data_IF_394179241649
#
_entry.id   IF_394179241649
#
_cell.length_a   1.000
_cell.length_b   1.000
_cell.length_c   1.000
_cell.angle_alpha   90.00
_cell.angle_beta   90.00
_cell.angle_gamma   90.00
#
_symmetry.space_group_name_H-M   'P 1'
#
loop_
_entity.id
_entity.type
_entity.pdbx_description
1 polymer ?
#
# COMPACT_ATOMS: atom_id res chain seq x y z
N UNK A 1 17.11 19.84 -56.88
CA UNK A 1 16.65 19.79 -55.87
C UNK A 1 15.61 18.58 -55.90
N UNK A 2 15.44 17.72 -54.84
CA UNK A 2 15.06 16.52 -54.88
C UNK A 2 13.92 16.36 -53.93
N UNK A 3 12.61 15.05 -54.38
CA UNK A 3 11.34 15.09 -54.07
C UNK A 3 11.70 14.47 -52.39
N UNK A 4 12.90 14.29 -52.03
CA UNK A 4 13.03 14.31 -50.74
C UNK A 4 13.21 15.53 -49.73
N UNK A 5 13.39 16.59 -50.35
CA UNK A 5 13.03 17.67 -49.56
C UNK A 5 11.69 18.06 -48.97
N UNK A 6 10.74 18.12 -50.18
CA UNK A 6 9.50 18.38 -50.42
C UNK A 6 8.32 16.84 -49.47
N UNK A 7 8.83 15.58 -49.70
CA UNK A 7 8.30 15.08 -48.23
C UNK A 7 8.59 15.03 -46.82
N UNK A 8 10.20 15.79 -46.65
CA UNK A 8 10.21 16.13 -45.32
C UNK A 8 9.38 17.19 -44.83
N UNK A 9 9.56 18.58 -45.56
CA UNK A 9 8.52 19.45 -45.20
C UNK A 9 7.49 19.06 -45.09
N UNK A 10 6.32 18.46 -45.91
CA UNK A 10 5.66 17.86 -45.42
C UNK A 10 4.98 17.21 -44.24
N UNK A 11 6.19 16.11 -43.95
CA UNK A 11 5.99 15.50 -42.49
C UNK A 11 6.20 16.41 -41.57
N UNK A 12 7.45 17.70 -41.46
CA UNK A 12 7.36 18.49 -40.81
C UNK A 12 6.44 19.20 -39.94
N UNK A 13 5.76 19.70 -41.46
CA UNK A 13 4.19 20.55 -41.03
C UNK A 13 3.44 19.81 -40.60
N UNK A 14 3.01 18.50 -41.03
CA UNK A 14 1.55 17.56 -40.58
C UNK A 14 2.47 17.13 -39.05
N UNK A 15 3.64 16.93 -38.57
CA UNK A 15 3.84 17.06 -37.42
C UNK A 15 3.53 18.04 -35.77
N UNK A 16 4.09 19.36 -36.77
CA UNK A 16 3.81 19.71 -36.14
C UNK A 16 2.45 20.42 -35.99
N UNK A 17 1.39 20.96 -37.23
CA UNK A 17 -0.01 20.66 -36.71
C UNK A 17 -0.36 19.74 -35.68
N UNK A 18 -0.11 18.67 -35.85
CA UNK A 18 -0.43 17.44 -35.17
C UNK A 18 -0.18 17.41 -33.79
N UNK A 19 0.70 18.17 -33.53
CA UNK A 19 1.18 18.15 -31.94
C UNK A 19 0.50 19.67 -31.26
N UNK A 20 0.52 20.60 -32.34
CA UNK A 20 -0.26 21.78 -31.97
C UNK A 20 -1.77 21.39 -31.60
N UNK A 21 -2.62 20.58 -32.82
CA UNK A 21 -3.67 20.36 -32.44
C UNK A 21 -3.83 19.40 -31.15
N UNK A 22 -3.01 18.31 -30.64
CA UNK A 22 -2.84 17.29 -29.60
C UNK A 22 -2.41 18.35 -28.44
N UNK A 23 -1.81 19.03 -28.54
CA UNK A 23 -1.63 20.06 -27.17
C UNK A 23 -2.55 21.27 -27.20
N UNK A 24 -3.61 22.01 -28.30
CA UNK A 24 -4.40 22.49 -27.96
C UNK A 24 -5.80 21.66 -27.20
N UNK A 25 -5.88 20.32 -27.74
CA UNK A 25 -7.05 19.86 -27.26
C UNK A 25 -6.66 19.36 -25.76
N UNK A 26 -5.63 19.34 -25.55
CA UNK A 26 -4.91 18.64 -23.93
C UNK A 26 -5.27 20.01 -23.26
N UNK A 27 -5.03 21.07 -23.62
CA UNK A 27 -4.64 22.51 -22.81
C UNK A 27 -6.68 22.73 -22.29
N UNK A 28 -7.37 22.50 -23.79
CA UNK A 28 -8.82 22.83 -23.59
C UNK A 28 -9.46 21.86 -22.37
N UNK A 29 -9.16 20.09 -22.86
CA UNK A 29 -9.74 19.16 -21.73
C UNK A 29 -8.82 19.91 -20.31
N UNK A 30 -7.83 20.58 -19.90
CA UNK A 30 -7.46 20.85 -18.63
C UNK A 30 -8.44 21.78 -18.58
N UNK A 31 -8.44 23.11 -18.80
CA UNK A 31 -9.35 24.10 -18.53
C UNK A 31 -10.81 23.60 -18.36
N UNK A 32 -10.73 22.70 -19.15
CA UNK A 32 -12.64 21.95 -18.88
C UNK A 32 -12.73 21.58 -17.67
N UNK A 33 -11.99 20.40 -17.54
CA UNK A 33 -11.69 19.61 -16.40
C UNK A 33 -11.62 20.73 -15.05
N UNK A 34 -10.86 22.29 -15.14
CA UNK A 34 -10.54 22.76 -14.09
C UNK A 34 -11.65 23.33 -13.42
N UNK A 35 -12.79 23.51 -14.73
CA UNK A 35 -14.10 24.06 -14.33
C UNK A 35 -15.17 23.31 -13.86
N UNK A 36 -14.91 22.11 -14.15
CA UNK A 36 -15.51 20.85 -13.55
C UNK A 36 -15.43 20.69 -12.34
N UNK A 37 -14.44 20.27 -11.94
CA UNK A 37 -13.70 20.35 -10.80
C UNK A 37 -13.45 21.38 -9.81
N UNK A 38 -13.86 22.46 -9.70
CA UNK A 38 -13.82 23.56 -9.27
C UNK A 38 -12.46 23.75 -8.99
N UNK A 39 -11.39 23.23 -9.38
CA UNK A 39 -10.20 23.52 -9.09
C UNK A 39 -9.41 24.85 -9.50
N UNK A 40 -9.40 25.82 -8.58
CA UNK A 40 -8.78 26.90 -9.10
C UNK A 40 -7.41 27.03 -8.26
N UNK A 41 -6.66 27.08 -9.64
CA UNK A 41 -5.20 27.62 -9.18
C UNK A 41 -5.19 29.30 -7.94
N UNK A 42 -5.46 29.80 -8.37
CA UNK A 42 -5.51 31.05 -7.37
C UNK A 42 -6.17 30.54 -5.91
N UNK A 43 -6.71 30.04 -5.56
CA UNK A 43 -7.04 29.18 -4.24
C UNK A 43 -5.90 28.40 -4.69
N UNK A 44 -4.91 27.53 -4.58
CA UNK A 44 -3.82 27.03 -3.96
C UNK A 44 -2.47 27.83 -4.03
N UNK A 45 -2.68 29.06 -5.00
CA UNK A 45 -1.34 29.95 -4.41
C UNK A 45 -1.91 30.62 -3.43
N UNK A 46 -2.72 30.92 -3.34
CA UNK A 46 -3.17 31.46 -1.83
C UNK A 46 -3.55 30.58 -0.78
N UNK A 47 -3.46 29.42 -0.71
CA UNK A 47 -3.19 28.81 0.49
C UNK A 47 -2.59 27.93 0.51
N UNK A 48 -1.27 28.40 -0.72
CA UNK A 48 -0.06 27.95 0.23
C UNK A 48 1.29 28.12 1.01
N UNK A 49 0.99 29.55 1.28
CA UNK A 49 1.54 30.00 2.45
C UNK A 49 1.09 29.41 3.92
N UNK A 50 -0.06 28.82 4.13
CA UNK A 50 -0.59 28.40 5.07
C UNK A 50 -0.32 26.97 5.42
N UNK A 51 -0.48 25.89 4.19
CA UNK A 51 0.86 24.92 4.13
C UNK A 51 1.75 24.90 5.28
N UNK A 52 2.63 25.79 4.77
CA UNK A 52 4.21 25.91 5.24
C UNK A 52 3.90 26.53 6.57
N UNK A 53 2.96 27.76 7.23
CA UNK A 53 2.78 27.80 8.21
C UNK A 53 2.56 26.50 9.25
N UNK A 54 2.04 25.66 8.47
CA UNK A 54 1.17 24.41 9.08
C UNK A 54 2.64 23.67 9.25
N UNK A 55 3.50 23.31 8.50
CA UNK A 55 4.36 22.58 8.72
C UNK A 55 5.81 23.31 9.24
N UNK A 56 5.63 24.34 9.45
CA UNK A 56 6.54 25.45 10.60
C UNK A 56 6.01 24.77 12.46
N UNK A 57 4.56 24.70 12.36
CA UNK A 57 3.69 24.67 13.67
C UNK A 57 3.90 22.98 14.24
N UNK A 58 4.36 22.07 13.35
CA UNK A 58 4.72 20.87 13.39
C UNK A 58 5.90 20.63 13.89
N UNK A 59 6.87 21.10 13.75
CA UNK A 59 8.07 21.27 13.72
C UNK A 59 8.44 21.63 14.89
N UNK A 60 9.05 20.87 16.19
CA UNK A 60 9.49 21.24 17.80
C UNK A 60 10.40 21.99 17.73
N UNK A 61 10.44 22.74 17.86
CA UNK A 61 11.51 23.85 18.37
C UNK A 61 12.11 23.01 19.85
N UNK A 62 13.16 22.59 19.02
CA UNK A 62 14.22 21.41 19.94
C UNK A 62 15.43 22.72 20.66
N UNK A 63 15.61 23.18 21.45
CA UNK A 63 16.70 23.81 22.26
C UNK A 63 18.63 22.85 22.62
N UNK A 64 18.89 23.21 22.11
CA UNK A 64 20.03 22.21 21.76
C UNK A 64 20.79 22.24 23.72
N UNK A 65 20.74 23.26 24.42
CA UNK A 65 21.07 23.47 25.73
C UNK A 65 20.03 22.73 26.51
N UNK A 66 18.73 22.67 26.29
CA UNK A 66 17.78 21.80 27.14
C UNK A 66 17.37 20.43 26.24
N UNK A 67 18.09 20.15 25.73
CA UNK A 67 17.72 18.61 24.74
C UNK A 67 17.63 17.24 25.99
N UNK A 68 18.29 17.48 27.01
CA UNK A 68 18.26 15.90 27.99
C UNK A 68 17.43 16.74 29.54
N UNK A 69 17.27 17.85 28.88
CA UNK A 69 16.06 18.13 30.55
C UNK A 69 14.91 17.97 30.48
N UNK A 70 14.60 17.99 31.70
CA UNK A 70 13.39 16.80 32.60
C UNK A 70 11.87 17.44 31.23
N UNK A 71 10.73 16.53 31.76
CA UNK A 71 9.41 16.56 30.89
C UNK A 71 8.43 17.35 30.72
N UNK A 72 9.22 18.58 31.72
CA UNK A 72 8.50 19.89 31.81
C UNK A 72 9.06 21.05 31.56
N UNK A 73 10.60 20.65 31.09
CA UNK A 73 10.73 21.60 29.57
C UNK A 73 10.34 21.90 29.10
N UNK A 74 9.77 22.90 28.32
CA UNK A 74 9.57 23.41 26.69
C UNK A 74 10.69 23.09 25.96
N UNK A 75 11.00 22.55 24.84
CA UNK A 75 12.21 22.26 24.06
C UNK A 75 13.28 21.28 24.75
N UNK A 76 12.85 20.44 25.80
CA UNK A 76 13.37 18.86 25.45
C UNK A 76 13.06 17.47 24.64
N UNK A 77 13.57 17.05 24.34
CA UNK A 77 13.21 15.70 24.13
C UNK A 77 12.53 15.04 24.99
N UNK A 78 12.16 15.23 26.61
CA UNK A 78 11.35 14.81 27.22
C UNK A 78 9.88 15.10 27.69
N UNK A 79 10.05 16.37 27.44
CA UNK A 79 8.77 16.96 26.92
C UNK A 79 7.83 16.93 25.53
N UNK A 80 8.67 16.56 24.69
CA UNK A 80 8.65 16.51 23.01
C UNK A 80 7.79 14.93 22.76
N UNK A 81 8.93 14.08 23.83
CA UNK A 81 8.24 12.57 23.88
C UNK A 81 6.87 12.26 25.03
N UNK A 82 6.52 13.27 25.74
CA UNK A 82 5.84 12.97 26.93
C UNK A 82 4.56 11.83 26.86
N UNK A 83 4.57 11.60 25.46
CA UNK A 83 3.00 10.82 25.11
C UNK A 83 3.72 9.24 24.81
N UNK A 84 5.04 9.26 24.68
CA UNK A 84 5.45 8.16 24.50
C UNK A 84 4.92 6.96 25.09
N UNK A 85 4.62 6.64 26.34
CA UNK A 85 4.21 5.06 26.84
C UNK A 85 2.56 5.24 26.00
N UNK A 86 2.08 6.27 25.73
CA UNK A 86 0.86 6.08 25.33
C UNK A 86 0.73 5.81 23.62
N UNK A 87 1.59 6.36 22.83
CA UNK A 87 1.63 6.02 21.29
C UNK A 87 2.34 4.65 20.81
N UNK A 88 3.55 4.43 21.56
CA UNK A 88 4.22 3.03 21.54
C UNK A 88 3.40 1.64 21.49
N UNK A 89 2.42 1.70 22.66
CA UNK A 89 1.08 0.67 23.18
C UNK A 89 0.89 1.01 21.52
N UNK A 90 -0.30 1.84 21.10
CA UNK A 90 -0.66 2.44 19.79
C UNK A 90 -0.60 1.82 18.55
N UNK A 91 0.69 2.12 18.43
CA UNK A 91 1.73 1.62 17.13
C UNK A 91 1.86 0.00 17.39
N UNK A 92 2.00 -1.02 18.11
CA UNK A 92 1.90 -1.51 18.60
C UNK A 92 0.82 -2.74 18.08
N UNK A 93 0.13 -1.61 19.22
CA UNK A 93 -1.49 -2.49 18.31
C UNK A 93 -2.11 -2.13 16.91
N UNK A 94 -1.19 -1.00 16.24
CA UNK A 94 -1.77 -0.81 14.94
C UNK A 94 -0.34 -1.85 13.71
N UNK A 95 0.58 -2.49 14.62
CA UNK A 95 1.04 -3.21 13.90
C UNK A 95 0.52 -4.65 14.35
N UNK A 96 -0.23 -5.18 15.22
CA UNK A 96 -0.88 -6.31 15.28
C UNK A 96 -1.92 -6.61 14.71
N UNK A 97 -3.29 -5.35 14.41
CA UNK A 97 -3.98 -4.80 13.28
C UNK A 97 -3.28 -5.97 11.94
N UNK A 98 -2.56 -4.96 11.39
CA UNK A 98 -1.64 -5.39 10.00
C UNK A 98 -1.34 -6.65 10.20
N UNK A 99 -0.36 -7.05 10.64
CA UNK A 99 -0.46 -8.52 10.94
C UNK A 99 -1.34 -9.64 11.10
N UNK A 100 -2.58 -9.07 12.03
CA UNK A 100 -3.16 -10.23 12.15
C UNK A 100 -4.63 -10.37 10.65
N UNK A 101 -4.53 -9.27 10.05
CA UNK A 101 -4.87 -9.01 8.56
C UNK A 101 -4.28 -9.78 7.41
N UNK A 102 -3.18 -9.68 7.87
CA UNK A 102 -2.26 -10.15 6.88
C UNK A 102 -2.30 -11.63 6.57
N UNK A 103 -2.13 -12.37 7.95
CA UNK A 103 -1.54 -14.06 8.32
C UNK A 103 -3.64 -14.40 7.76
N UNK A 104 -4.55 -13.90 8.28
CA UNK A 104 -5.94 -14.50 7.78
C UNK A 104 -5.25 -14.27 6.26
N UNK A 105 -5.31 -12.94 5.59
CA UNK A 105 -5.58 -13.31 3.93
C UNK A 105 -4.47 -14.38 3.67
N UNK A 106 -3.42 -14.53 3.78
CA UNK A 106 -2.54 -15.24 3.31
C UNK A 106 -2.90 -16.66 3.14
N UNK A 107 -3.67 -16.98 4.27
CA UNK A 107 -4.14 -18.51 4.53
C UNK A 107 -4.99 -18.65 4.01
N UNK A 108 -6.36 -17.34 3.86
CA UNK A 108 -7.69 -17.47 2.68
C UNK A 108 -7.08 -17.70 1.24
N UNK A 109 -6.05 -16.27 0.84
CA UNK A 109 -5.61 -16.15 -0.96
C UNK A 109 -5.14 -17.42 -1.25
N UNK A 110 -3.79 -18.39 -0.19
CA UNK A 110 -2.99 -19.22 -0.78
C UNK A 110 -4.33 -20.54 -1.29
N UNK A 111 -5.53 -20.59 -0.21
CA UNK A 111 -6.49 -21.84 -1.12
C UNK A 111 -6.88 -21.36 -1.84
N UNK A 112 -7.22 -20.26 -2.52
CA UNK A 112 -8.42 -19.43 -3.11
C UNK A 112 -7.47 -19.19 -4.39
N UNK A 113 -5.99 -19.25 -4.87
CA UNK A 113 -5.21 -18.91 -5.14
C UNK A 113 -4.84 -20.47 -6.30
N UNK A 114 -5.08 -21.35 -5.26
CA UNK A 114 -5.27 -22.58 -6.24
C UNK A 114 -5.91 -22.88 -6.69
N UNK A 115 -7.36 -22.00 -6.94
CA UNK A 115 -8.26 -22.56 -7.59
C UNK A 115 -8.69 -21.54 -8.16
N UNK A 116 -8.09 -20.43 -7.98
CA UNK A 116 -8.47 -19.51 -9.08
C UNK A 116 -6.96 -19.39 -10.36
N UNK A 117 -6.24 -20.68 -10.25
CA UNK A 117 -4.97 -20.66 -11.04
C UNK A 117 -5.74 -21.38 -12.46
N UNK A 118 -5.24 -21.00 -13.92
CA UNK A 118 -5.58 -21.55 -14.88
C UNK A 118 -4.78 -23.06 -15.15
N UNK A 119 -3.98 -23.21 -14.61
CA UNK A 119 -2.67 -24.61 -14.52
C UNK A 119 -3.10 -25.68 -13.65
N UNK A 120 -4.17 -25.38 -12.37
CA UNK A 120 -5.03 -26.07 -11.88
C UNK A 120 -6.27 -26.72 -12.75
N UNK A 121 -6.49 -28.28 -12.20
CA UNK A 121 -7.28 -29.05 -12.69
C UNK A 121 -9.02 -28.29 -12.06
N UNK A 122 -8.84 -27.17 -11.96
CA UNK A 122 -10.11 -26.63 -11.77
C UNK A 122 -11.21 -26.07 -12.67
N UNK A 123 -12.49 -26.22 -12.24
CA UNK A 123 -13.71 -26.02 -13.55
C UNK A 123 -13.37 -24.16 -13.74
N UNK A 124 -13.80 -24.23 -15.40
CA UNK A 124 -13.73 -22.24 -15.75
C UNK A 124 -14.39 -21.72 -14.93
N UNK A 125 -15.48 -22.29 -14.73
CA UNK A 125 -16.86 -21.36 -14.12
C UNK A 125 -16.19 -21.29 -12.06
N UNK A 126 -16.09 -21.96 -11.85
CA UNK A 126 -15.51 -21.69 -10.40
C UNK A 126 -14.87 -20.81 -10.42
N UNK A 127 -13.13 -21.52 -11.41
CA UNK A 127 -11.79 -20.10 -11.24
C UNK A 127 -12.83 -18.84 -12.05
N UNK A 128 -13.80 -18.54 -12.67
CA UNK A 128 -13.93 -17.56 -12.98
C UNK A 128 -14.83 -16.51 -11.88
N UNK A 129 -15.81 -17.46 -11.41
CA UNK A 129 -16.36 -16.57 -9.73
C UNK A 129 -15.17 -16.14 -9.24
N UNK A 130 -14.16 -17.08 -8.70
CA UNK A 130 -13.21 -16.51 -7.75
C UNK A 130 -12.46 -15.44 -8.10
N UNK A 131 -12.11 -15.36 -9.39
CA UNK A 131 -11.62 -14.11 -9.88
C UNK A 131 -12.59 -13.04 -9.96
N UNK A 132 -13.59 -13.44 -10.34
CA UNK A 132 -14.46 -12.12 -10.35
C UNK A 132 -14.99 -11.55 -8.71
N UNK A 133 -14.63 -12.30 -7.86
CA UNK A 133 -14.80 -12.01 -6.51
C UNK A 133 -13.95 -11.53 -5.68
N UNK A 134 -12.27 -11.91 -6.53
CA UNK A 134 -11.33 -11.45 -5.68
C UNK A 134 -10.89 -10.21 -6.78
N UNK A 135 -11.67 -9.49 -7.79
CA UNK A 135 -11.25 -8.92 -8.58
C UNK A 135 -12.74 -7.46 -7.09
N UNK A 136 -14.16 -7.48 -6.73
CA UNK A 136 -14.67 -7.06 -6.10
C UNK A 136 -14.19 -7.03 -5.04
N UNK A 137 -13.18 -7.18 -4.07
CA UNK A 137 -12.89 -7.16 -3.08
C UNK A 137 -12.02 -6.04 -2.89
N UNK A 138 -10.74 -6.29 -4.24
CA UNK A 138 -9.80 -5.71 -4.34
C UNK A 138 -10.23 -3.94 -4.81
N UNK A 139 -11.09 -3.60 -5.57
CA UNK A 139 -11.68 -2.61 -5.94
C UNK A 139 -12.29 -1.46 -5.11
N UNK A 140 -12.67 -2.10 -4.10
CA UNK A 140 -13.14 -1.09 -3.15
C UNK A 140 -11.75 -0.96 -2.25
N UNK A 141 -11.99 0.83 -2.06
CA UNK A 141 -10.95 0.83 -1.43
C UNK A 141 -10.89 0.76 0.03
N UNK A 142 -9.85 0.60 0.90
CA UNK A 142 -9.51 0.07 1.80
C UNK A 142 -10.44 0.83 3.35
N UNK A 143 -10.34 2.26 2.69
CA UNK A 143 -11.43 3.54 3.51
C UNK A 143 -12.74 3.10 3.56
N UNK A 144 -13.19 2.55 2.26
CA UNK A 144 -14.77 2.65 2.24
C UNK A 144 -15.13 1.50 2.79
N UNK A 145 -14.58 0.51 2.51
CA UNK A 145 -14.33 -0.65 3.39
C UNK A 145 -15.05 -0.60 5.17
N UNK A 146 -13.79 0.30 5.30
CA UNK A 146 -13.64 0.99 7.17
C UNK A 146 -14.88 1.24 7.68
N UNK A 147 -15.46 2.49 6.79
CA UNK A 147 -16.44 3.34 7.01
C UNK A 147 -18.00 2.47 7.05
N UNK A 148 -17.92 1.47 6.40
CA UNK A 148 -18.92 0.41 6.34
C UNK A 148 -19.31 -0.20 7.50
N UNK A 149 -17.83 -0.91 7.66
CA UNK A 149 -18.28 -1.50 8.60
C UNK A 149 -17.56 -0.69 10.20
N UNK A 150 -17.09 0.47 10.00
CA UNK A 150 -17.54 1.26 11.42
C UNK A 150 -18.99 1.33 11.77
N UNK A 151 -20.02 1.79 10.02
CA UNK A 151 -21.23 1.84 10.71
C UNK A 151 -21.99 0.85 11.10
N UNK A 152 -21.68 -0.43 10.77
CA UNK A 152 -22.21 -1.92 11.16
C UNK A 152 -21.52 -2.31 12.85
N UNK A 153 -20.50 -2.31 12.72
CA UNK A 153 -19.92 -3.14 14.25
C UNK A 153 -19.92 -1.81 15.32
N UNK A 154 -19.99 -0.34 15.01
CA UNK A 154 -19.00 0.54 15.56
C UNK A 154 -17.61 0.89 15.62
N UNK A 155 -17.20 1.84 16.50
CA UNK A 155 -15.86 2.49 16.13
C UNK A 155 -14.84 1.54 17.27
N UNK A 156 -13.74 0.77 16.30
CA UNK A 156 -13.10 0.14 17.50
C UNK A 156 -11.78 -0.95 15.79
N UNK A 157 -11.22 -1.65 16.97
CA UNK A 157 -10.08 -2.31 15.97
C UNK A 157 -10.65 -3.73 14.60
N UNK A 158 -12.02 -3.76 15.18
CA UNK A 158 -12.55 -5.21 14.01
C UNK A 158 -13.39 -4.45 12.82
N UNK A 159 -13.75 -3.38 12.59
CA UNK A 159 -13.84 -2.42 11.38
C UNK A 159 -12.59 -2.69 10.66
N UNK A 160 -11.26 -1.69 11.07
CA UNK A 160 -9.78 -1.98 10.55
C UNK A 160 -9.59 -3.21 10.21
N UNK A 161 -9.60 -4.43 11.00
CA UNK A 161 -9.26 -5.89 10.39
C UNK A 161 -10.07 -5.90 9.60
N UNK A 162 -11.36 -6.09 9.50
CA UNK A 162 -12.16 -6.34 8.26
C UNK A 162 -12.17 -5.70 6.90
N UNK A 163 -11.57 -4.26 7.52
CA UNK A 163 -11.58 -3.78 5.70
C UNK A 163 -10.29 -3.88 5.11
N UNK A 164 -9.39 -4.16 5.66
CA UNK A 164 -7.44 -4.67 5.36
C UNK A 164 -7.24 -6.36 5.06
N UNK A 165 -8.32 -7.05 5.91
CA UNK A 165 -8.18 -8.24 5.48
C UNK A 165 -9.04 -8.25 4.59
N UNK A 166 -10.11 -8.08 4.38
CA UNK A 166 -10.97 -8.36 2.97
C UNK A 166 -10.17 -7.62 1.01
N UNK A 167 -9.78 -6.68 1.56
CA UNK A 167 -9.04 -5.79 0.41
C UNK A 167 -7.43 -6.65 0.06
N UNK A 168 -6.70 -7.43 1.58
CA UNK A 168 -5.32 -7.91 1.52
C UNK A 168 -5.87 -9.55 0.40
N UNK A 169 -7.50 -10.05 0.96
CA UNK A 169 -7.44 -11.62 0.21
C UNK A 169 -7.79 -11.28 -0.84
N UNK A 170 -8.19 -10.06 -1.40
CA UNK A 170 -8.68 -9.48 -2.88
C UNK A 170 -7.27 -9.60 -3.77
N UNK A 171 -6.27 -8.81 -2.99
CA UNK A 171 -5.20 -8.47 -3.66
C UNK A 171 -4.06 -9.76 -3.58
N UNK A 172 -3.95 -10.63 -2.54
CA UNK A 172 -2.71 -11.65 -2.45
C UNK A 172 -3.44 -12.34 -3.17
N UNK A 173 -4.37 -13.38 -3.50
CA UNK A 173 -5.45 -14.06 -3.95
C UNK A 173 -4.64 -13.79 -5.38
N UNK A 174 -4.76 -13.18 -6.33
CA UNK A 174 -4.22 -12.06 -7.91
C UNK A 174 -2.74 -12.56 -7.52
N UNK A 175 -1.98 -12.06 -6.81
CA UNK A 175 -0.73 -12.19 -6.64
C UNK A 175 -0.41 -13.24 -6.80
N UNK A 176 -0.84 -14.25 -6.03
CA UNK A 176 -0.80 -15.75 -5.63
C UNK A 176 -1.12 -16.90 -6.99
N UNK A 177 -2.36 -16.34 -7.43
CA UNK A 177 -2.55 -17.41 -8.92
C UNK A 177 -1.86 -17.19 -9.96
N UNK A 178 -1.37 -15.59 -10.30
CA UNK A 178 -0.31 -15.46 -11.05
C UNK A 178 0.67 -16.20 -11.14
N UNK A 179 1.31 -16.30 -9.33
CA UNK A 179 2.59 -16.50 -9.34
C UNK A 179 2.66 -18.26 -9.79
N UNK A 180 1.69 -18.93 -9.02
CA UNK A 180 1.45 -20.27 -9.71
C UNK A 180 1.50 -20.69 -11.07
N UNK A 181 0.23 -19.60 -11.85
CA UNK A 181 0.29 -20.05 -13.31
C UNK A 181 1.85 -19.63 -13.68
N UNK A 182 2.92 -18.65 -13.42
CA UNK A 182 4.27 -18.79 -14.01
C UNK A 182 5.05 -19.68 -13.57
N UNK A 183 4.77 -20.69 -12.91
CA UNK A 183 5.56 -21.95 -12.51
C UNK A 183 5.92 -22.25 -13.38
N UNK A 184 6.87 -23.35 -14.00
CA UNK A 184 7.01 -23.62 -14.69
C UNK A 184 6.60 -25.28 -14.30
N UNK A 185 6.16 -26.31 -15.38
CA UNK A 185 6.00 -27.58 -15.49
C UNK A 185 7.28 -28.60 -15.60
N UNK A 186 7.97 -27.73 -15.65
CA UNK A 186 9.25 -29.10 -16.84
C UNK A 186 9.66 -29.84 -15.29
N UNK A 187 9.89 -29.15 -14.03
CA UNK A 187 11.16 -30.05 -12.99
C UNK A 187 9.60 -30.92 -12.34
N UNK A 188 8.33 -30.81 -12.60
CA UNK A 188 7.41 -31.47 -12.07
C UNK A 188 7.12 -32.48 -13.15
N UNK A 189 7.30 -32.42 -14.43
CA UNK A 189 7.32 -33.57 -15.52
C UNK A 189 8.49 -34.48 -15.17
N UNK A 190 9.74 -33.46 -14.64
CA UNK A 190 11.00 -34.37 -14.49
C UNK A 190 10.88 -35.63 -13.11
N UNK A 191 10.22 -35.10 -12.21
CA UNK A 191 10.34 -36.13 -10.91
C UNK A 191 8.92 -36.77 -11.52
N UNK A 192 7.82 -36.46 -12.15
CA UNK A 192 7.03 -37.66 -12.82
C UNK A 192 7.67 -38.37 -13.30
N UNK A 193 8.65 -38.42 -14.13
CA UNK A 193 9.57 -39.10 -15.26
C UNK A 193 10.28 -40.78 -13.96
N UNK A 194 10.91 -39.74 -13.19
CA UNK A 194 11.21 -40.76 -12.26
C UNK A 194 10.41 -41.13 -11.38
N UNK A 195 9.52 -41.39 -11.26
CA UNK A 195 7.83 -42.29 -10.47
C UNK A 195 7.95 -41.59 -9.19
N UNK A 196 7.52 -40.58 -9.75
CA UNK A 196 7.35 -39.89 -7.70
C UNK A 196 5.68 -39.34 -8.20
N UNK A 197 5.75 -39.56 -6.75
CA UNK A 197 4.14 -39.73 -6.43
C UNK A 197 3.55 -37.89 -6.47
N UNK A 198 2.42 -38.00 -6.82
CA UNK A 198 1.82 -36.65 -6.84
C UNK A 198 2.25 -35.35 -5.99
N UNK A 199 2.05 -36.21 -4.45
CA UNK A 199 2.42 -35.15 -3.33
C UNK A 199 4.00 -35.33 -3.13
N UNK A 200 4.84 -35.43 -4.09
CA UNK A 200 6.08 -35.69 -4.15
C UNK A 200 6.77 -34.55 -5.22
N UNK A 201 6.19 -34.57 -6.36
CA UNK A 201 6.03 -33.39 -7.31
C UNK A 201 5.38 -32.57 -6.97
N UNK A 202 4.18 -31.96 -6.36
CA UNK A 202 3.71 -30.90 -5.40
C UNK A 202 5.31 -30.37 -4.42
N UNK A 203 5.63 -31.33 -4.06
CA UNK A 203 6.64 -30.74 -2.43
C UNK A 203 7.90 -30.24 -2.96
N UNK A 204 8.16 -31.16 -4.30
CA UNK A 204 9.65 -31.09 -4.46
C UNK A 204 9.97 -30.50 -5.99
N UNK A 205 9.12 -30.19 -6.63
CA UNK A 205 9.20 -29.41 -7.29
C UNK A 205 8.43 -28.27 -7.80
N UNK A 206 7.29 -28.16 -7.33
CA UNK A 206 6.23 -26.87 -7.75
C UNK A 206 6.17 -26.06 -6.37
N UNK A 207 6.20 -26.51 -5.28
CA UNK A 207 6.12 -25.41 -4.16
C UNK A 207 7.30 -24.82 -4.31
N UNK A 208 8.68 -25.21 -4.04
CA UNK A 208 9.94 -24.61 -4.30
C UNK A 208 9.94 -23.04 -5.21
N UNK A 209 9.13 -23.34 -6.65
CA UNK A 209 9.09 -22.41 -7.22
C UNK A 209 8.22 -21.05 -7.13
N UNK A 210 7.30 -21.24 -6.45
CA UNK A 210 5.83 -20.65 -6.41
C UNK A 210 6.18 -20.14 -4.48
N UNK A 211 6.90 -21.01 -3.87
CA UNK A 211 6.85 -20.48 -2.12
C UNK A 211 7.61 -19.10 -2.28
N UNK A 212 8.96 -18.84 -3.03
CA UNK A 212 9.30 -17.06 -2.56
C UNK A 212 8.67 -16.06 -3.13
N UNK A 213 8.08 -16.21 -3.97
CA UNK A 213 6.38 -15.29 -4.58
C UNK A 213 5.56 -14.84 -3.94
N UNK A 214 5.18 -16.33 -3.08
CA UNK A 214 4.42 -15.98 -1.84
C UNK A 214 4.48 -15.18 -0.76
N UNK A 215 5.91 -15.75 -0.33
CA UNK A 215 6.52 -14.72 0.46
C UNK A 215 6.83 -13.57 0.92
N UNK A 216 7.21 -13.43 -0.64
CA UNK A 216 7.69 -11.78 -0.91
C UNK A 216 6.53 -11.12 -0.50
N UNK A 217 5.33 -11.00 -1.88
CA UNK A 217 3.67 -10.66 -1.69
C UNK A 217 3.18 -10.78 -0.54
N UNK A 218 3.49 -11.81 0.57
CA UNK A 218 2.95 -11.17 1.80
C UNK A 218 3.91 -10.70 2.57
N UNK A 219 4.89 -10.22 3.17
CA UNK A 219 6.20 -9.57 3.34
C UNK A 219 5.55 -8.35 3.22
N UNK A 220 5.20 -7.62 1.85
CA UNK A 220 5.17 -6.15 0.74
C UNK A 220 3.37 -6.15 1.39
N UNK A 221 2.66 -6.86 1.44
CA UNK A 221 1.10 -6.44 2.00
C UNK A 221 1.15 -5.98 3.46
N UNK A 222 2.29 -6.97 3.97
CA UNK A 222 2.36 -6.66 5.74
C UNK A 222 2.61 -5.15 5.95
N UNK A 223 3.61 -4.66 4.79
CA UNK A 223 3.90 -3.27 5.40
C UNK A 223 3.02 -2.08 4.93
N UNK A 224 2.18 -2.60 3.79
CA UNK A 224 1.20 -1.53 2.98
C UNK A 224 0.48 -1.98 3.98
N UNK A 225 -0.13 -2.93 4.36
CA UNK A 225 -1.49 -3.10 5.76
C UNK A 225 -1.19 -2.27 7.08
N UNK A 226 0.18 -2.30 7.20
CA UNK A 226 0.63 -1.15 8.16
C UNK A 226 0.30 0.48 7.84
N UNK A 227 0.65 0.56 6.90
CA UNK A 227 1.11 2.52 5.96
C UNK A 227 -0.93 2.71 6.25
N UNK A 228 -1.88 1.57 5.48
CA UNK A 228 -3.24 1.72 5.23
C UNK A 228 -3.57 1.89 7.33
N UNK A 229 -3.31 1.23 7.99
CA UNK A 229 -4.03 0.84 9.56
C UNK A 229 -3.86 1.98 9.90
N UNK A 230 -2.79 3.07 9.75
CA UNK A 230 -2.80 4.62 10.12
C UNK A 230 -3.42 5.46 9.42
N UNK A 231 -4.40 5.08 8.06
CA UNK A 231 -5.63 5.97 7.35
C UNK A 231 -6.54 5.66 8.19
N UNK A 232 -6.86 4.47 8.37
CA UNK A 232 -8.24 3.70 8.86
C UNK A 232 -8.19 3.81 10.26
N UNK A 233 -7.17 4.04 11.40
CA UNK A 233 -7.16 4.92 12.08
C UNK A 233 -8.22 5.89 12.23
N UNK A 234 -7.96 7.01 11.28
CA UNK A 234 -8.57 8.17 11.44
C UNK A 234 -10.05 8.17 11.41
N UNK A 235 -10.70 7.29 10.85
CA UNK A 235 -12.12 6.61 10.52
C UNK A 235 -12.65 6.26 11.59
N UNK A 236 -11.90 5.79 12.55
CA UNK A 236 -12.21 5.29 14.00
C UNK A 236 -12.12 3.25 13.58
N UNK A 237 -11.00 3.36 13.44
CA UNK A 237 -10.47 1.91 13.37
C UNK A 237 -9.35 1.92 14.93
N UNK A 238 -9.28 2.69 15.40
CA UNK A 238 -8.38 2.84 16.72
C UNK A 238 -6.92 2.97 16.56
N UNK A 239 -5.71 2.63 17.05
CA UNK A 239 -4.43 2.55 16.88
C UNK A 239 -3.75 3.81 16.77
N UNK A 240 -2.54 3.76 16.24
CA UNK A 240 -1.91 5.17 16.32
C UNK A 240 -2.32 6.22 15.81
N UNK A 241 -3.27 6.20 14.18
CA UNK A 241 -3.93 6.84 13.15
C UNK A 241 -4.94 7.52 14.45
N UNK A 242 -5.67 7.14 14.98
CA UNK A 242 -6.82 7.69 16.11
C UNK A 242 -6.28 8.81 16.49
N UNK A 243 -4.92 8.56 17.52
CA UNK A 243 -4.45 9.52 18.33
C UNK A 243 -3.49 10.38 17.72
N UNK A 244 -2.90 9.91 15.99
CA UNK A 244 -2.65 11.05 15.33
C UNK A 244 -4.00 12.55 15.18
N UNK A 245 -5.41 12.05 14.77
CA UNK A 245 -6.45 12.69 14.79
C UNK A 245 -6.91 13.45 16.20
N UNK A 246 -6.55 12.78 16.90
CA UNK A 246 -6.50 12.89 18.11
C UNK A 246 -5.98 14.67 18.16
N UNK A 247 -4.40 14.20 18.33
CA UNK A 247 -3.59 15.35 18.31
C UNK A 247 -4.08 16.74 17.53
N UNK A 248 -4.14 15.76 16.11
CA UNK A 248 -4.53 17.08 15.01
C UNK A 248 -5.95 18.28 15.45
N UNK A 249 -6.86 17.11 16.33
CA UNK A 249 -7.83 18.00 16.62
C UNK A 249 -7.71 18.97 17.98
N UNK A 250 -7.20 19.02 19.15
CA UNK A 250 -6.97 19.29 20.13
C UNK A 250 -5.48 20.41 19.98
N UNK A 251 -4.96 20.44 18.39
CA UNK A 251 -4.27 21.78 18.19
C UNK A 251 -2.27 21.49 18.75
N UNK A 252 -2.28 19.95 19.15
CA UNK A 252 -0.88 19.73 19.56
C UNK A 252 0.04 19.16 18.84
N UNK A 253 0.38 19.99 18.13
CA UNK A 253 1.24 19.98 16.85
C UNK A 253 2.66 19.06 17.54
N UNK A 254 3.03 19.28 18.29
CA UNK A 254 3.79 19.00 19.20
C UNK A 254 4.26 17.37 18.91
N UNK A 255 3.29 16.93 19.44
CA UNK A 255 2.53 15.40 19.68
C UNK A 255 1.96 14.81 18.22
N UNK A 256 1.28 15.57 17.01
CA UNK A 256 1.29 15.30 15.62
C UNK A 256 2.66 15.03 15.17
N UNK A 257 4.23 15.30 15.24
CA UNK A 257 5.17 15.52 14.79
C UNK A 257 6.14 14.06 15.53
N UNK A 258 5.76 14.28 17.08
CA UNK A 258 6.25 13.05 17.76
C UNK A 258 5.95 11.49 17.00
N UNK A 259 4.70 11.65 16.74
CA UNK A 259 3.73 10.71 15.70
C UNK A 259 3.81 10.34 14.27
N UNK A 260 3.97 11.49 14.01
CA UNK A 260 4.73 11.24 12.42
C UNK A 260 5.98 10.61 12.33
N UNK A 261 7.12 10.81 13.08
CA UNK A 261 8.23 10.84 13.37
C UNK A 261 8.80 8.76 13.20
N UNK A 262 7.58 8.65 14.66
CA UNK A 262 7.21 7.39 14.96
C UNK A 262 6.75 6.35 13.87
N UNK A 263 5.68 7.11 13.63
CA UNK A 263 5.36 5.87 11.90
C UNK A 263 6.08 5.74 10.64
N UNK A 264 7.07 6.80 10.60
CA UNK A 264 8.17 6.82 9.88
C UNK A 264 9.42 6.05 10.03
N UNK A 265 9.80 6.02 11.32
CA UNK A 265 10.71 4.99 11.85
C UNK A 265 10.38 3.46 11.75
N UNK A 266 8.76 3.34 12.22
CA UNK A 266 8.40 2.14 12.02
C UNK A 266 8.06 1.66 10.66
N UNK A 267 7.68 2.37 9.91
CA UNK A 267 7.00 1.98 8.46
C UNK A 267 8.84 1.87 7.66
N UNK A 268 9.79 2.61 7.98
CA UNK A 268 11.59 2.54 7.08
C UNK A 268 11.71 1.18 7.93
N UNK A 269 11.38 0.78 8.92
CA UNK A 269 11.86 -0.28 9.49
C UNK A 269 11.25 -1.44 9.11
N UNK A 270 9.86 -1.43 9.05
CA UNK A 270 9.16 -2.83 8.20
C UNK A 270 9.31 -2.89 6.62
N UNK A 271 9.94 -1.89 5.74
CA UNK A 271 10.69 -1.88 4.58
C UNK A 271 11.95 -2.67 4.62
N UNK A 272 12.77 -2.14 5.44
CA UNK A 272 14.03 -2.52 5.14
C UNK A 272 14.04 -3.89 5.80
N UNK A 273 13.16 -4.63 6.70
CA UNK A 273 13.04 -5.45 7.30
C UNK A 273 12.74 -6.79 6.28
N UNK A 274 11.30 -6.18 5.51
CA UNK A 274 10.40 -6.76 4.35
C UNK A 274 11.47 -6.98 2.89
N UNK A 275 12.44 -6.18 2.65
CA UNK A 275 12.85 -6.22 1.56
C UNK A 275 14.68 -6.80 1.98
N UNK A 276 14.87 -7.19 3.09
CA UNK A 276 16.44 -8.17 3.76
C UNK A 276 15.53 -9.72 3.27
N UNK A 277 14.54 -9.90 3.81
CA UNK A 277 13.92 -11.33 3.71
C UNK A 277 13.58 -11.83 2.56
N UNK A 278 13.24 -10.82 1.72
CA UNK A 278 13.11 -10.82 0.68
C UNK A 278 13.85 -11.50 -0.56
N UNK A 279 15.55 -10.68 -0.23
CA UNK A 279 16.50 -11.13 -0.60
C UNK A 279 17.34 -12.17 -0.20
N UNK A 280 16.89 -12.87 0.83
CA UNK A 280 16.97 -14.14 1.05
C UNK A 280 16.44 -15.17 0.91
N UNK A 281 15.24 -14.96 0.33
CA UNK A 281 14.10 -15.99 0.00
C UNK A 281 14.49 -16.04 -2.10
N UNK A 282 14.64 -14.86 -2.46
CA UNK A 282 14.88 -14.92 -4.02
C UNK A 282 16.01 -15.41 -4.07
N UNK A 283 16.65 -15.74 -3.51
CA UNK A 283 18.24 -16.00 -3.51
C UNK A 283 19.57 -15.53 -4.09
N UNK A 284 18.59 -13.69 -4.68
CA UNK A 284 19.72 -12.38 -5.45
C UNK A 284 20.63 -11.44 -4.12
N UNK A 285 21.83 -12.89 -4.32
CA UNK A 285 23.04 -11.75 -4.02
C UNK A 285 23.79 -11.02 -4.36
N UNK A 286 23.42 -9.96 -3.83
CA UNK A 286 23.86 -8.73 -4.43
C UNK A 286 25.59 -8.70 -5.56
#
# INVERSE_FOLDING_TARGET
MTDFEHYYQRIRRQQKRDTLIWSLLLVTLYLAAGRVAEFNLLTVWQSLPHFFDYLHEILPVLHLTLLFADGKTEGSLAYWGYRLPIQLPLIWETLQLALAATLLAVGLAAVLAFFAADNTQTPVSVRMAIRAFVAFLRTMPELAWAVMFVMAFGIGAIPGFLALALHTVGSLTKLFYEAIESASDKPVRGLAACGASKLQRMRFAFWPQVKPAFLSYSFMRLEINFRSSTILGLVGAGGIGQELMTNIKLDRYDQVSITLLLILIVVSLLDTLSGQLRRRVTGERA
#
